data_IF_189376644630
#
_entry.id   IF_189376644630
#
_cell.length_a   1.000
_cell.length_b   1.000
_cell.length_c   1.000
_cell.angle_alpha   90.00
_cell.angle_beta   90.00
_cell.angle_gamma   90.00
#
_symmetry.space_group_name_H-M   'P 1'
#
loop_
_entity.id
_entity.type
_entity.pdbx_description
1 polymer ?
#
# COMPACT_ATOMS: atom_id res chain seq x y z
N UNK A 1 -3.18 10.93 -15.39
CA UNK A 1 -3.46 10.32 -13.82
C UNK A 1 -2.52 10.10 -13.19
N UNK A 2 -1.97 8.90 -13.14
CA UNK A 2 -1.54 8.23 -12.59
C UNK A 2 -0.03 8.89 -11.79
N UNK A 3 0.37 9.60 -12.26
CA UNK A 3 1.46 10.54 -12.47
C UNK A 3 0.97 12.20 -11.18
N UNK A 4 -0.56 12.52 -11.01
CA UNK A 4 -1.18 12.95 -10.13
C UNK A 4 -0.64 12.06 -8.59
N UNK A 5 -0.44 10.64 -8.44
CA UNK A 5 -0.18 10.07 -7.40
C UNK A 5 1.27 9.67 -7.30
N UNK A 6 2.16 10.14 -8.11
CA UNK A 6 3.87 9.92 -8.08
C UNK A 6 4.48 10.46 -6.82
N UNK A 7 4.91 9.98 -6.05
CA UNK A 7 5.86 9.85 -4.95
C UNK A 7 7.20 10.60 -5.32
N UNK A 8 7.77 9.97 -6.49
CA UNK A 8 8.79 10.52 -6.76
C UNK A 8 9.21 11.01 -8.38
N UNK A 9 8.19 12.70 -9.17
CA UNK A 9 8.48 13.03 -9.86
C UNK A 9 9.35 14.25 -10.29
N UNK A 10 10.62 14.01 -8.94
CA UNK A 10 11.48 15.08 -9.63
C UNK A 10 12.73 13.65 -10.50
N UNK A 11 12.35 12.74 -10.80
CA UNK A 11 13.46 12.04 -10.80
C UNK A 11 13.00 11.25 -12.59
N UNK A 12 11.68 11.52 -12.61
CA UNK A 12 11.15 11.55 -13.80
C UNK A 12 9.45 11.18 -13.50
N UNK A 13 8.99 10.77 -15.14
CA UNK A 13 7.42 10.60 -14.82
C UNK A 13 7.05 8.89 -14.14
N UNK A 14 6.06 8.61 -13.89
CA UNK A 14 5.77 7.38 -14.62
C UNK A 14 4.94 7.01 -15.87
N UNK A 15 5.82 6.21 -17.10
CA UNK A 15 4.97 6.13 -17.99
C UNK A 15 4.63 4.82 -18.96
N UNK A 16 4.66 3.90 -17.97
CA UNK A 16 4.04 2.50 -17.96
C UNK A 16 3.82 1.85 -16.80
N UNK A 17 3.24 0.35 -16.74
CA UNK A 17 3.18 -0.33 -15.57
C UNK A 17 3.53 -1.59 -15.83
N UNK A 18 3.85 -2.48 -14.68
CA UNK A 18 4.28 -3.83 -14.99
C UNK A 18 2.38 -4.37 -15.73
N UNK A 19 2.69 -5.74 -15.66
CA UNK A 19 1.76 -6.61 -16.45
C UNK A 19 0.40 -6.88 -15.81
N UNK A 20 0.29 -6.58 -14.36
CA UNK A 20 -0.55 -6.68 -13.33
C UNK A 20 -0.87 -5.47 -13.09
N UNK A 21 -0.57 -4.15 -13.47
CA UNK A 21 -0.61 -2.67 -12.91
C UNK A 21 -0.17 -2.23 -11.87
N UNK A 22 -0.03 -2.89 -11.07
CA UNK A 22 0.26 -2.93 -9.43
C UNK A 22 1.53 -2.27 -8.78
N UNK A 23 2.30 -1.95 -10.20
CA UNK A 23 3.82 -1.25 -10.45
C UNK A 23 3.84 -0.21 -10.52
N UNK A 24 3.60 0.97 -10.96
CA UNK A 24 3.42 2.43 -11.68
C UNK A 24 4.75 3.28 -10.57
N UNK A 25 6.04 3.00 -11.44
CA UNK A 25 7.07 3.99 -10.87
C UNK A 25 7.98 4.51 -11.84
N UNK A 26 9.05 4.73 -11.69
CA UNK A 26 10.48 5.31 -12.40
C UNK A 26 10.67 3.72 -13.21
N UNK A 27 10.72 3.91 -14.76
CA UNK A 27 11.98 3.14 -15.49
C UNK A 27 12.97 2.78 -14.72
N UNK A 28 13.57 1.62 -15.20
CA UNK A 28 15.02 0.59 -14.90
C UNK A 28 14.84 0.63 -13.10
N UNK A 29 14.05 0.63 -12.55
CA UNK A 29 13.56 -0.39 -10.84
C UNK A 29 13.17 -1.06 -10.76
N UNK A 30 12.72 -1.95 -9.73
CA UNK A 30 12.57 -3.73 -9.66
C UNK A 30 11.24 -3.47 -8.66
N UNK A 31 10.42 -4.11 -8.63
CA UNK A 31 9.56 -4.62 -7.49
C UNK A 31 9.34 -5.48 -6.92
N UNK A 32 10.02 -5.45 -5.75
CA UNK A 32 10.37 -7.15 -4.99
C UNK A 32 8.89 -7.21 -4.18
N UNK A 33 8.41 -9.00 -4.38
CA UNK A 33 6.90 -8.79 -4.27
C UNK A 33 6.85 -9.85 -3.00
N UNK A 34 5.71 -9.74 -2.90
CA UNK A 34 4.94 -10.75 -1.35
C UNK A 34 3.32 -10.66 -1.64
N UNK A 35 2.90 -11.50 -1.03
CA UNK A 35 1.25 -11.30 -1.46
C UNK A 35 0.75 -12.24 -0.21
N UNK A 36 -0.23 -11.84 0.78
CA UNK A 36 -0.34 -12.41 1.90
C UNK A 36 -2.11 -13.29 1.39
N UNK A 37 -2.37 -14.25 2.35
CA UNK A 37 -3.27 -14.82 2.05
C UNK A 37 -4.48 -14.47 2.97
N UNK A 38 -5.28 -13.88 2.52
CA UNK A 38 -6.42 -13.41 3.76
C UNK A 38 -7.39 -14.36 4.22
N UNK A 39 -7.22 -15.66 3.52
CA UNK A 39 -8.07 -16.89 3.97
C UNK A 39 -7.31 -17.41 5.60
N UNK A 40 -6.11 -17.09 5.68
CA UNK A 40 -5.62 -17.41 6.84
C UNK A 40 -5.78 -16.29 8.21
N UNK A 41 -6.32 -15.38 8.19
CA UNK A 41 -6.59 -14.48 8.97
C UNK A 41 -7.69 -14.68 8.96
N UNK A 42 -8.85 -15.50 8.80
CA UNK A 42 -10.50 -15.57 8.77
C UNK A 42 -10.65 -16.97 9.69
N UNK A 43 -11.13 -16.93 10.72
CA UNK A 43 -11.72 -18.15 10.92
C UNK A 43 -12.77 -17.53 12.44
N UNK A 44 -13.63 -18.60 12.43
CA UNK A 44 -14.78 -18.70 13.46
C UNK A 44 -15.41 -17.29 13.46
N UNK A 45 -15.72 -16.91 12.00
CA UNK A 45 -16.72 -15.55 11.37
C UNK A 45 -15.88 -14.26 12.21
N UNK A 46 -14.70 -14.57 12.37
CA UNK A 46 -14.20 -13.18 12.62
C UNK A 46 -12.69 -12.57 12.23
N UNK A 47 -12.25 -12.13 11.16
CA UNK A 47 -11.28 -11.58 10.63
C UNK A 47 -10.24 -11.04 11.70
N UNK A 48 -8.98 -11.91 12.12
CA UNK A 48 -7.60 -11.88 12.75
C UNK A 48 -6.72 -10.07 12.32
N UNK A 49 -7.72 -9.04 12.59
CA UNK A 49 -7.18 -7.67 12.21
C UNK A 49 -5.44 -7.52 13.15
N UNK A 50 -5.47 -7.86 13.93
CA UNK A 50 -3.85 -8.07 14.42
C UNK A 50 -2.81 -8.93 14.26
N UNK A 51 -3.31 -9.92 13.72
CA UNK A 51 -2.46 -11.07 12.62
C UNK A 51 -1.90 -10.27 11.86
N UNK A 52 -3.04 -9.51 10.71
CA UNK A 52 -3.32 -9.20 9.81
C UNK A 52 -1.91 -7.78 9.70
N UNK A 53 -2.20 -6.66 11.01
CA UNK A 53 -1.28 -5.89 10.39
C UNK A 53 0.42 -6.27 11.13
N UNK A 54 -0.15 -7.19 12.38
CA UNK A 54 1.59 -7.65 12.72
C UNK A 54 2.57 -8.64 11.07
N UNK A 55 1.73 -9.36 10.66
CA UNK A 55 1.94 -10.09 9.01
C UNK A 55 2.82 -8.44 8.13
N UNK A 56 1.66 -7.92 7.75
CA UNK A 56 1.87 -6.56 6.99
C UNK A 56 3.46 -6.24 7.60
N UNK A 57 3.92 -5.85 8.96
CA UNK A 57 4.98 -5.25 9.12
C UNK A 57 5.67 -6.31 9.77
N UNK A 58 5.96 -7.57 9.18
CA UNK A 58 7.05 -8.21 9.15
C UNK A 58 6.94 -8.53 7.49
N UNK A 59 6.08 -8.69 6.84
CA UNK A 59 6.51 -8.76 5.79
C UNK A 59 6.97 -7.48 5.17
N UNK A 60 6.69 -5.60 5.20
CA UNK A 60 7.58 -4.91 4.75
C UNK A 60 8.58 -4.89 5.29
N UNK A 61 9.61 -5.24 6.60
CA UNK A 61 10.85 -5.27 6.85
C UNK A 61 11.38 -6.34 5.81
N UNK A 62 10.41 -7.51 5.81
CA UNK A 62 11.51 -8.36 4.81
C UNK A 62 11.75 -8.92 3.56
N UNK A 63 10.42 -7.47 2.63
CA UNK A 63 10.85 -6.79 1.47
C UNK A 63 12.03 -5.98 1.35
N UNK A 64 12.59 -5.19 2.49
CA UNK A 64 13.09 -4.46 2.99
C UNK A 64 14.38 -4.91 2.59
N UNK A 65 14.41 -5.87 3.41
CA UNK A 65 16.02 -6.71 3.41
C UNK A 65 15.75 -7.36 2.38
N UNK A 66 15.35 -7.57 1.64
CA UNK A 66 15.48 -8.70 -0.18
C UNK A 66 15.79 -7.29 -1.19
N UNK A 67 15.03 -6.21 -0.96
CA UNK A 67 16.41 -5.45 -1.97
C UNK A 67 17.14 -5.20 -1.78
N UNK A 68 17.71 -4.65 -0.52
CA UNK A 68 19.17 -4.77 -0.17
C UNK A 68 19.95 -5.77 -0.69
N UNK A 69 19.58 -7.13 -1.21
CA UNK A 69 20.43 -8.57 -1.21
C UNK A 69 19.83 -8.98 -2.13
N UNK A 70 18.83 -8.29 -2.90
CA UNK A 70 18.79 -8.99 -4.56
C UNK A 70 19.71 -9.25 -5.26
N UNK A 71 19.68 -9.72 -6.36
CA UNK A 71 20.68 -9.32 -7.47
C UNK A 71 19.77 -9.01 -8.35
N UNK A 72 20.24 -7.87 -9.25
CA UNK A 72 19.07 -7.30 -10.49
C UNK A 72 20.10 -7.83 -11.95
N UNK A 73 19.52 -7.81 -13.15
CA UNK A 73 19.91 -7.92 -14.27
C UNK A 73 20.73 -7.58 -14.84
N UNK A 74 20.64 -5.85 -14.49
CA UNK A 74 21.58 -4.90 -15.04
C UNK A 74 22.17 -3.87 -13.92
N UNK A 75 23.63 -3.25 -14.00
CA UNK A 75 23.83 -2.25 -12.84
C UNK A 75 22.67 -1.08 -12.85
N UNK A 76 22.22 -0.90 -13.72
CA UNK A 76 20.96 0.70 -13.98
C UNK A 76 20.17 -0.14 -13.04
N UNK A 77 19.32 -1.15 -12.89
CA UNK A 77 18.47 -1.77 -12.59
C UNK A 77 19.15 -1.78 -10.74
N UNK A 78 20.22 -2.49 -11.06
CA UNK A 78 20.73 -2.53 -9.66
C UNK A 78 20.78 -1.07 -8.72
N UNK A 79 21.26 0.01 -9.12
CA UNK A 79 21.36 1.27 -8.70
C UNK A 79 19.90 2.14 -8.45
N UNK A 80 19.04 2.04 -9.42
CA UNK A 80 17.66 2.67 -8.85
C UNK A 80 17.14 1.78 -8.28
N UNK A 81 16.63 0.61 -7.95
CA UNK A 81 16.70 -0.24 -6.77
C UNK A 81 16.67 0.00 -5.61
N UNK A 82 18.06 0.42 -5.60
CA UNK A 82 18.57 0.54 -4.22
C UNK A 82 18.68 2.05 -3.83
N UNK A 83 18.43 2.61 -4.99
CA UNK A 83 18.20 4.27 -4.28
C UNK A 83 16.57 4.52 -3.59
N UNK A 84 15.70 4.11 -4.71
CA UNK A 84 14.35 3.71 -4.34
C UNK A 84 13.89 2.66 -3.36
N UNK A 85 14.31 1.95 -3.33
CA UNK A 85 13.80 1.00 -2.74
C UNK A 85 12.86 0.27 -2.32
N UNK A 86 11.78 0.30 -3.36
CA UNK A 86 10.54 -0.06 -3.86
C UNK A 86 9.94 -1.29 -3.41
N UNK A 87 8.97 -1.39 -2.64
CA UNK A 87 8.23 -3.32 -2.09
C UNK A 87 7.17 -2.62 -2.98
N UNK A 88 6.94 -4.02 -2.76
CA UNK A 88 5.11 -4.27 -3.33
C UNK A 88 4.73 -5.80 -2.77
N UNK A 89 4.11 -4.80 -1.81
CA UNK A 89 3.51 -6.35 -0.97
C UNK A 89 1.58 -6.16 -1.27
N UNK A 90 1.42 -6.85 -1.47
CA UNK A 90 -0.15 -7.12 -2.14
C UNK A 90 -0.83 -8.61 -1.15
N UNK A 91 -2.25 -8.89 -1.64
CA UNK A 91 -2.58 -9.62 -0.72
C UNK A 91 -3.36 -10.66 -1.94
N UNK A 92 -3.55 -12.01 -1.79
CA UNK A 92 -4.47 -12.60 -2.38
C UNK A 92 -5.66 -13.71 -1.67
N UNK A 93 -6.84 -13.97 -2.86
CA UNK A 93 -7.64 -14.84 -1.65
C UNK A 93 -8.92 -14.06 -1.51
N UNK A 94 -9.19 -12.69 -1.67
CA UNK A 94 -10.06 -11.57 -1.21
C UNK A 94 -11.42 -12.53 -1.82
N UNK A 95 -11.48 -13.02 -2.59
CA UNK A 95 -12.73 -14.13 -3.48
C UNK A 95 -13.45 -14.84 -2.45
N UNK A 96 -12.74 -16.00 -2.01
CA UNK A 96 -12.60 -16.68 -0.72
C UNK A 96 -13.41 -16.17 0.13
N UNK A 97 -12.38 -15.26 0.74
CA UNK A 97 -12.71 -14.49 1.85
C UNK A 97 -14.21 -14.14 2.06
N UNK A 98 -14.51 -13.23 1.16
CA UNK A 98 -15.80 -12.93 0.57
C UNK A 98 -16.79 -13.97 1.03
N UNK A 99 -16.79 -15.19 -0.11
CA UNK A 99 -17.71 -16.00 -0.05
C UNK A 99 -17.63 -17.06 1.63
N UNK A 100 -16.51 -17.13 2.02
CA UNK A 100 -16.58 -17.49 3.33
C UNK A 100 -17.27 -16.41 4.42
N UNK A 101 -17.66 -15.31 4.09
CA UNK A 101 -18.36 -14.29 4.61
C UNK A 101 -19.39 -14.38 4.63
N UNK A 102 -20.26 -14.73 3.34
CA UNK A 102 -21.24 -14.38 2.41
C UNK A 102 -21.37 -13.65 2.14
N UNK A 103 -20.72 -12.96 1.61
CA UNK A 103 -20.86 -11.71 1.14
C UNK A 103 -20.55 -11.74 -0.37
N UNK A 104 -21.57 -11.32 -1.38
CA UNK A 104 -21.29 -10.98 -2.90
C UNK A 104 -20.26 -10.12 -3.58
N UNK A 105 -19.25 -10.74 -4.20
CA UNK A 105 -17.97 -10.52 -4.69
C UNK A 105 -18.08 -8.78 -5.55
N UNK A 106 -19.05 -8.92 -5.96
CA UNK A 106 -20.04 -7.28 -6.53
C UNK A 106 -21.18 -6.56 -5.67
N UNK A 107 -20.80 -6.77 -4.39
CA UNK A 107 -21.63 -6.09 -2.94
C UNK A 107 -21.08 -4.76 -3.04
N UNK A 108 -21.65 -3.59 -2.45
CA UNK A 108 -21.21 -2.69 -1.89
C UNK A 108 -20.40 -3.09 -0.49
N UNK A 109 -20.76 -4.17 0.03
CA UNK A 109 -20.19 -4.20 1.25
C UNK A 109 -18.61 -5.11 0.95
N UNK A 110 -18.62 -5.70 0.13
CA UNK A 110 -17.73 -6.65 -0.35
C UNK A 110 -16.67 -5.60 -1.04
N UNK A 111 -17.11 -4.99 -1.33
CA UNK A 111 -16.14 -3.51 -1.99
C UNK A 111 -15.61 -2.93 -1.02
N UNK A 112 -16.25 -2.30 -0.16
CA UNK A 112 -15.85 -1.82 1.36
C UNK A 112 -15.12 -2.15 2.04
N UNK A 113 -15.21 -3.70 2.10
CA UNK A 113 -14.25 -4.53 3.37
C UNK A 113 -13.24 -4.71 2.75
N UNK A 114 -12.98 -5.08 1.03
CA UNK A 114 -12.10 -4.71 0.16
C UNK A 114 -10.74 -3.47 0.22
N UNK A 115 -11.65 -2.42 0.30
CA UNK A 115 -10.86 -1.00 0.56
C UNK A 115 -10.37 -0.70 2.16
N UNK A 116 -11.20 -1.17 2.81
CA UNK A 116 -11.39 -1.45 4.33
C UNK A 116 -9.60 -2.21 4.35
N UNK A 117 -9.48 -3.39 3.98
CA UNK A 117 -8.27 -4.11 4.33
C UNK A 117 -6.69 -3.78 3.52
N UNK A 118 -7.31 -3.47 2.39
CA UNK A 118 -6.30 -2.37 1.09
C UNK A 118 -5.77 -0.95 2.31
N UNK A 119 -6.09 -0.52 2.80
CA UNK A 119 -6.23 0.92 3.79
C UNK A 119 -5.06 0.44 4.54
N UNK A 120 -5.56 -0.50 5.28
CA UNK A 120 -5.09 -0.84 6.66
C UNK A 120 -3.42 -1.01 6.31
N UNK A 121 -3.10 -2.74 5.20
CA UNK A 121 -1.94 -2.51 4.66
C UNK A 121 -0.62 -1.78 4.17
N UNK A 122 -1.64 -0.87 3.17
CA UNK A 122 -0.75 0.29 2.81
C UNK A 122 -0.38 1.22 3.67
N UNK A 123 -1.43 1.97 4.97
CA UNK A 123 -1.19 2.67 5.84
C UNK A 123 -0.14 2.35 6.58
N UNK A 124 0.01 0.65 7.24
CA UNK A 124 0.57 -0.22 8.05
C UNK A 124 2.17 -0.44 7.36
N UNK A 125 1.70 -0.10 6.20
CA UNK A 125 3.43 -0.24 5.32
C UNK A 125 3.80 1.03 5.26
N UNK A 126 3.17 2.04 5.37
CA UNK A 126 4.47 3.38 5.40
C UNK A 126 4.71 3.68 6.51
N UNK A 127 3.48 3.80 7.77
CA UNK A 127 4.11 3.73 9.16
C UNK A 127 5.11 2.83 9.44
N UNK A 128 5.40 1.62 9.34
CA UNK A 128 6.69 0.92 9.20
C UNK A 128 7.55 0.89 8.56
N UNK A 129 7.07 2.08 7.24
CA UNK A 129 8.52 2.41 6.30
C UNK A 129 9.13 3.64 6.90
N UNK A 130 8.49 4.39 7.33
CA UNK A 130 8.50 5.91 8.66
C UNK A 130 9.45 5.09 9.40
N UNK A 131 8.92 3.96 10.32
CA UNK A 131 9.51 4.09 11.63
C UNK A 131 11.28 3.56 11.00
N UNK A 132 11.15 2.26 10.02
CA UNK A 132 12.74 2.16 9.19
C UNK A 132 13.77 3.25 9.17
N UNK A 133 12.74 4.32 8.14
CA UNK A 133 13.71 5.53 8.04
C UNK A 133 14.29 6.52 9.16
N UNK A 134 13.18 6.56 10.30
CA UNK A 134 14.32 7.01 11.68
C UNK A 134 15.11 6.66 11.99
N UNK A 135 15.12 5.53 11.69
CA UNK A 135 16.39 4.43 12.49
C UNK A 135 17.74 4.63 11.61
N UNK A 136 17.32 4.22 10.04
CA UNK A 136 18.54 3.69 9.04
C UNK A 136 18.15 4.88 8.45
N UNK A 137 17.61 5.92 7.98
CA UNK A 137 17.33 7.05 7.43
C UNK A 137 16.77 6.61 6.18
N UNK A 138 16.08 7.75 5.23
CA UNK A 138 15.38 7.63 4.50
C UNK A 138 15.82 7.12 2.60
N UNK A 139 15.11 6.80 1.99
CA UNK A 139 15.87 6.46 0.61
C UNK A 139 16.76 7.56 0.06
N UNK A 140 17.44 7.40 -0.65
CA UNK A 140 18.51 8.54 -1.59
C UNK A 140 17.54 9.80 -2.00
N UNK A 141 16.63 8.82 -2.77
CA UNK A 141 15.58 9.85 -3.25
C UNK A 141 14.49 10.55 -2.44
N UNK A 142 14.70 10.59 -1.49
CA UNK A 142 13.39 11.59 -0.64
C UNK A 142 13.67 12.79 -0.23
N UNK A 143 14.63 13.17 -0.32
CA UNK A 143 14.94 14.68 0.38
C UNK A 143 14.20 15.94 -1.08
N UNK A 144 14.80 15.28 -2.55
CA UNK A 144 14.21 16.22 -3.13
C UNK A 144 12.57 15.89 -3.75
N UNK A 145 12.28 14.58 -3.52
CA UNK A 145 10.68 14.18 -3.65
C UNK A 145 9.69 14.09 -2.57
N UNK A 146 10.74 14.83 -1.40
CA UNK A 146 9.16 14.70 -0.02
C UNK A 146 7.90 15.84 0.03
N UNK A 147 8.13 16.46 -0.36
CA UNK A 147 6.60 17.61 -0.87
C UNK A 147 5.81 16.48 -1.31
N UNK A 148 6.34 16.04 -3.02
CA UNK A 148 5.69 15.32 -3.59
C UNK A 148 5.03 14.01 -2.77
N UNK A 149 5.87 13.17 -2.37
CA UNK A 149 5.55 11.68 -1.15
C UNK A 149 4.25 11.97 0.26
N UNK A 150 4.97 13.54 1.19
CA UNK A 150 3.73 13.59 1.54
C UNK A 150 2.84 14.27 1.46
N UNK A 151 2.45 14.90 -0.03
CA UNK A 151 1.31 14.95 -0.82
C UNK A 151 0.03 14.12 -1.04
N UNK A 152 0.80 12.82 -1.37
CA UNK A 152 0.28 11.00 -1.71
C UNK A 152 -0.24 11.02 -0.47
N UNK A 153 0.47 10.49 0.69
CA UNK A 153 0.18 10.08 2.00
C UNK A 153 -1.12 11.07 2.34
N UNK A 154 -0.89 12.69 2.35
CA UNK A 154 -1.99 13.11 2.75
C UNK A 154 -3.57 12.81 2.17
N UNK A 155 -2.84 12.23 0.68
CA UNK A 155 -4.50 12.09 -0.08
C UNK A 155 -4.71 10.50 0.06
N UNK A 156 -4.02 9.66 0.13
CA UNK A 156 -4.41 8.59 0.73
C UNK A 156 -5.22 8.33 2.13
N UNK A 157 -4.12 9.17 3.30
CA UNK A 157 -5.30 9.49 4.66
C UNK A 157 -6.59 10.24 4.41
N UNK A 158 -6.50 11.14 3.75
CA UNK A 158 -7.96 11.47 3.01
C UNK A 158 -8.93 10.55 2.30
N UNK A 159 -8.35 9.65 1.49
CA UNK A 159 -9.05 8.70 1.00
C UNK A 159 -9.98 8.09 2.46
N UNK A 160 -8.69 7.46 3.30
CA UNK A 160 -9.53 6.64 4.54
C UNK A 160 -10.18 7.08 5.23
N UNK A 161 -10.71 8.79 5.13
CA UNK A 161 -11.08 9.66 6.36
C UNK A 161 -12.54 10.37 5.81
N UNK A 162 -12.41 9.86 4.24
CA UNK A 162 -13.50 10.60 3.50
C UNK A 162 -13.45 12.11 3.45
N UNK A 163 -12.33 12.60 3.23
CA UNK A 163 -11.93 14.07 3.05
C UNK A 163 -11.60 14.87 1.74
N UNK A 164 -11.75 15.81 1.45
CA UNK A 164 -11.05 16.66 0.60
C UNK A 164 -9.44 16.36 -0.01
N UNK A 165 -9.42 15.91 -1.47
CA UNK A 165 -8.12 15.34 -1.72
C UNK A 165 -7.45 16.77 -1.92
N UNK A 166 -6.41 16.80 -2.03
CA UNK A 166 -4.96 17.94 -2.51
C UNK A 166 -4.52 17.93 -3.76
N UNK A 167 -4.88 18.69 -4.80
CA UNK A 167 -4.33 18.88 -5.85
C UNK A 167 -4.42 17.67 -7.02
N UNK A 168 -5.59 17.01 -6.63
CA UNK A 168 -5.98 16.05 -7.96
C UNK A 168 -7.39 16.50 -8.98
N UNK A 169 -7.00 16.79 -9.91
CA UNK A 169 -8.00 16.84 -11.02
C UNK A 169 -9.14 15.86 -11.18
N UNK A 170 -8.98 14.47 -10.56
CA UNK A 170 -9.96 13.39 -10.77
C UNK A 170 -9.80 12.63 -9.10
N UNK A 171 -10.74 13.39 -8.54
CA UNK A 171 -10.55 12.20 -6.98
C UNK A 171 -10.69 10.92 -6.94
N UNK A 172 -10.11 10.06 -6.53
CA UNK A 172 -10.13 8.93 -6.31
C UNK A 172 -11.64 8.57 -5.29
N UNK A 173 -12.33 7.75 -5.15
CA UNK A 173 -12.75 7.03 -4.23
C UNK A 173 -12.77 7.07 -3.03
N UNK A 174 -13.43 7.23 -2.44
CA UNK A 174 -13.36 7.58 -0.76
C UNK A 174 -13.50 6.04 -0.24
N UNK A 175 -12.41 5.65 0.59
CA UNK A 175 -13.46 4.17 1.83
C UNK A 175 -14.79 4.36 2.26
N UNK A 176 -15.85 3.58 1.72
CA UNK A 176 -16.85 3.21 1.99
C UNK A 176 -17.18 2.62 3.62
N UNK A 177 -17.57 3.89 4.53
CA UNK A 177 -17.63 3.57 5.75
C UNK A 177 -18.81 3.06 6.07
N UNK A 178 -19.87 3.25 5.25
CA UNK A 178 -21.12 3.12 5.87
C UNK A 178 -21.41 1.55 5.38
N UNK A 179 -20.85 1.00 4.32
CA UNK A 179 -21.10 -0.35 3.57
C UNK A 179 -19.87 -1.62 4.30
N UNK A 180 -19.02 -0.95 4.92
CA UNK A 180 -18.31 -1.87 5.04
C UNK A 180 -18.87 -2.98 6.44
N UNK A 181 -18.97 -4.24 6.64
CA UNK A 181 -19.47 -4.79 7.72
C UNK A 181 -18.92 -4.47 9.07
N UNK A 182 -17.44 -4.45 8.50
CA UNK A 182 -16.72 -4.52 10.38
C UNK A 182 -16.12 -3.18 10.22
N UNK A 183 -16.80 -2.39 11.36
CA UNK A 183 -16.48 -0.84 11.72
C UNK A 183 -15.32 -0.91 12.50
N UNK A 184 -15.12 -1.98 13.34
CA UNK A 184 -13.40 -1.83 13.57
C UNK A 184 -12.55 -1.97 12.78
N UNK A 185 -12.62 -2.50 10.95
CA UNK A 185 -11.65 -2.36 10.37
C UNK A 185 -11.85 -0.73 10.08
N UNK A 186 -12.86 -0.20 9.41
CA UNK A 186 -13.04 0.61 8.99
C UNK A 186 -11.89 1.91 10.21
N UNK A 187 -12.53 1.98 11.49
CA UNK A 187 -11.36 2.51 12.44
C UNK A 187 -9.89 2.22 12.32
N UNK A 188 -9.09 0.81 12.21
CA UNK A 188 -8.23 0.65 12.13
C UNK A 188 -7.28 1.25 10.57
N UNK A 189 -8.54 1.26 9.55
CA UNK A 189 -7.52 1.66 8.45
C UNK A 189 -7.44 3.47 8.44
N UNK A 190 -8.31 3.92 9.44
CA UNK A 190 -7.89 5.22 9.58
C UNK A 190 -7.04 5.56 10.68
N UNK A 191 -7.12 4.97 11.61
CA UNK A 191 -5.20 4.48 12.47
C UNK A 191 -3.86 4.54 11.85
N UNK A 192 -4.16 3.45 11.03
CA UNK A 192 -3.13 3.60 9.80
C UNK A 192 -2.65 4.36 9.40
N UNK A 193 -3.32 5.02 8.96
CA UNK A 193 -2.94 6.07 7.81
C UNK A 193 -3.06 7.77 8.82
N UNK A 194 -2.86 7.61 10.07
CA UNK A 194 -3.23 8.31 11.14
C UNK A 194 -1.59 8.22 11.34
N UNK A 195 -1.14 7.44 11.46
CA UNK A 195 0.25 7.06 12.04
C UNK A 195 1.51 7.11 10.82
N UNK A 196 0.52 6.83 9.60
CA UNK A 196 1.75 6.81 8.50
C UNK A 196 1.68 8.22 8.14
#
# INVERSE_FOLDING_TARGET
>A
TVNAWHTCPEDGAIRGSNPCSEYMFLDDTACNLASMNLLTFYANGKFDAEAYVHATRLWTVTLEISVMMAQFPSQEIAQLSYDFRTLGLGYANIGGLLMNMGLGYDSDEGRALCGALTAIMTGVTYATSAEMAKELGPFSGYDRNKQHMLRVIRNHRAAAHGTAYEGLNVPAVALDHANCPDQALVQLAKSAWDEA
#
